data_IF_731953385654
#
_entry.id   IF_731953385654
#
_cell.length_a   1.000
_cell.length_b   1.000
_cell.length_c   1.000
_cell.angle_alpha   90.00
_cell.angle_beta   90.00
_cell.angle_gamma   90.00
#
_symmetry.space_group_name_H-M   'P 1'
#
loop_
_entity.id
_entity.type
_entity.pdbx_description
1 polymer ?
#
# COMPACT_ATOMS: atom_id res chain seq x y z
N UNK A 1 -61.90 -71.01 -23.13
CA UNK A 1 -61.91 -70.15 -22.16
C UNK A 1 -61.44 -68.36 -22.38
N UNK A 2 -62.04 -67.38 -22.08
CA UNK A 2 -61.51 -66.34 -22.39
C UNK A 2 -60.87 -66.11 -21.07
N UNK A 3 -59.68 -65.87 -21.06
CA UNK A 3 -58.85 -64.78 -19.92
C UNK A 3 -58.73 -62.94 -20.19
N UNK A 4 -59.13 -62.48 -19.00
CA UNK A 4 -59.12 -61.15 -18.96
C UNK A 4 -58.23 -60.43 -19.17
N UNK A 5 -58.55 -59.78 -20.04
CA UNK A 5 -57.30 -57.91 -20.24
C UNK A 5 -57.26 -57.31 -19.11
N UNK A 6 -57.59 -57.63 -18.06
CA UNK A 6 -57.01 -56.72 -17.16
C UNK A 6 -55.93 -56.71 -16.44
N UNK A 7 -54.65 -57.19 -16.56
CA UNK A 7 -53.61 -57.61 -15.93
C UNK A 7 -52.34 -56.24 -16.97
N UNK A 8 -52.59 -56.01 -17.45
CA UNK A 8 -51.75 -54.75 -18.61
C UNK A 8 -51.98 -53.49 -18.01
N UNK A 9 -53.07 -53.22 -17.73
CA UNK A 9 -53.24 -51.72 -17.27
C UNK A 9 -52.91 -51.15 -15.88
N UNK A 10 -52.84 -52.39 -14.79
CA UNK A 10 -52.47 -51.76 -13.64
C UNK A 10 -50.70 -51.52 -13.20
N UNK A 11 -49.98 -52.03 -14.17
CA UNK A 11 -48.66 -52.08 -13.98
C UNK A 11 -48.23 -50.92 -14.79
N UNK A 12 -48.75 -50.15 -15.47
CA UNK A 12 -48.24 -48.84 -15.92
C UNK A 12 -48.71 -47.67 -15.38
N UNK A 13 -49.40 -47.56 -14.76
CA UNK A 13 -49.63 -46.39 -13.68
C UNK A 13 -49.06 -46.39 -12.32
N UNK A 14 -48.56 -47.63 -11.91
CA UNK A 14 -47.60 -47.53 -10.90
C UNK A 14 -45.70 -47.30 -11.30
N UNK A 15 -45.67 -47.24 -12.53
CA UNK A 15 -44.29 -46.72 -12.70
C UNK A 15 -44.33 -45.37 -13.20
N UNK A 16 -45.53 -44.81 -13.00
CA UNK A 16 -45.73 -43.27 -13.34
C UNK A 16 -45.88 -42.78 -12.28
N UNK A 17 -46.60 -43.54 -11.12
CA UNK A 17 -46.49 -42.46 -9.78
C UNK A 17 -45.47 -42.53 -9.36
N UNK A 18 -43.77 -43.28 -9.67
CA UNK A 18 -42.99 -43.47 -8.83
C UNK A 18 -41.93 -42.11 -9.47
N UNK A 19 -42.15 -41.81 -10.66
CA UNK A 19 -41.32 -40.95 -11.13
C UNK A 19 -41.69 -39.06 -10.69
N UNK A 20 -42.30 -39.36 -10.27
CA UNK A 20 -42.81 -37.69 -9.11
C UNK A 20 -42.02 -37.28 -8.16
N UNK A 21 -41.43 -38.20 -7.42
CA UNK A 21 -41.20 -37.60 -6.40
C UNK A 21 -39.44 -37.36 -6.41
N UNK A 22 -38.87 -37.31 -7.60
CA UNK A 22 -37.51 -36.55 -7.66
C UNK A 22 -37.72 -34.86 -7.69
N UNK A 23 -38.43 -34.43 -7.28
CA UNK A 23 -38.21 -32.93 -7.38
C UNK A 23 -36.93 -32.82 -6.24
N UNK A 24 -35.55 -32.88 -7.14
CA UNK A 24 -34.74 -32.07 -6.44
C UNK A 24 -35.37 -31.13 -5.57
N UNK A 25 -34.55 -31.22 -4.17
CA UNK A 25 -34.30 -30.44 -3.78
C UNK A 25 -32.55 -30.07 -4.18
N UNK A 26 -32.96 -28.77 -5.02
CA UNK A 26 -31.56 -28.07 -5.18
C UNK A 26 -31.47 -27.08 -4.10
N UNK A 27 -29.84 -27.31 -3.62
CA UNK A 27 -29.95 -26.04 -2.61
C UNK A 27 -29.84 -24.81 -3.90
N UNK A 28 -30.18 -24.24 -2.88
CA UNK A 28 -30.56 -22.83 -4.06
C UNK A 28 -28.90 -22.12 -4.13
N UNK A 29 -28.42 -22.69 -3.69
CA UNK A 29 -26.70 -22.14 -4.00
C UNK A 29 -26.31 -21.46 -2.51
N UNK A 30 -27.48 -20.65 -2.21
CA UNK A 30 -27.06 -19.72 -1.22
C UNK A 30 -28.17 -19.71 0.38
N UNK A 31 -27.00 -21.15 0.88
CA UNK A 31 -27.37 -21.29 2.73
C UNK A 31 -27.59 -20.34 3.25
N UNK A 32 -27.00 -19.18 2.97
CA UNK A 32 -27.56 -18.11 3.95
C UNK A 32 -28.79 -17.00 3.27
N UNK A 33 -29.53 -17.57 2.88
CA UNK A 33 -30.45 -16.55 2.00
C UNK A 33 -30.03 -15.16 1.75
N UNK A 34 -28.76 -14.85 1.11
CA UNK A 34 -28.21 -12.99 1.14
C UNK A 34 -29.13 -12.80 -0.26
N UNK A 35 -29.55 -11.41 -0.12
CA UNK A 35 -29.99 -11.08 -1.20
C UNK A 35 -29.05 -11.14 -2.78
N UNK A 36 -30.20 -11.54 -3.68
CA UNK A 36 -29.46 -11.43 -5.02
C UNK A 36 -28.91 -10.27 -5.43
N UNK A 37 -27.80 -10.38 -5.46
CA UNK A 37 -26.70 -9.34 -6.41
C UNK A 37 -27.34 -9.07 -7.57
N UNK A 38 -27.47 -7.88 -8.05
CA UNK A 38 -26.86 -7.27 -9.70
C UNK A 38 -25.75 -7.58 -10.18
N UNK A 39 -25.32 -8.25 -11.13
CA UNK A 39 -23.76 -7.60 -11.86
C UNK A 39 -23.95 -6.60 -12.64
N UNK A 40 -24.83 -5.84 -12.67
CA UNK A 40 -24.91 -4.55 -13.38
C UNK A 40 -24.24 -3.45 -12.00
N UNK A 41 -24.83 -3.82 -10.83
CA UNK A 41 -23.53 -2.97 -9.95
C UNK A 41 -22.01 -2.96 -9.82
N UNK A 42 -21.43 -3.59 -10.23
CA UNK A 42 -20.30 -3.71 -10.39
C UNK A 42 -19.74 -3.14 -11.47
N UNK A 43 -20.42 -3.26 -13.08
CA UNK A 43 -19.71 -2.91 -14.29
C UNK A 43 -18.78 -1.00 -13.69
N UNK A 44 -17.90 -1.96 -14.40
CA UNK A 44 -16.77 -0.43 -14.70
C UNK A 44 -16.19 -0.35 -12.82
N UNK A 45 -16.77 -1.20 -12.06
CA UNK A 45 -15.49 -1.13 -10.59
C UNK A 45 -14.28 -1.87 -10.70
N UNK A 46 -13.71 -1.60 -9.80
CA UNK A 46 -12.54 -2.20 -9.88
C UNK A 46 -12.54 -2.88 -8.07
N UNK A 47 -12.72 -4.14 -8.40
CA UNK A 47 -12.89 -5.15 -7.15
C UNK A 47 -14.48 -4.76 -5.99
N UNK A 48 -14.82 -4.57 -6.53
CA UNK A 48 -16.59 -3.77 -6.38
C UNK A 48 -16.35 -1.86 -5.89
N UNK A 49 -14.92 -0.98 -6.26
CA UNK A 49 -14.94 0.24 -6.02
C UNK A 49 -14.38 1.21 -7.11
N UNK A 50 -15.51 2.13 -7.13
CA UNK A 50 -15.42 3.61 -7.67
C UNK A 50 -14.53 3.72 -8.31
N UNK A 51 -13.59 4.25 -6.98
CA UNK A 51 -12.37 5.15 -6.81
C UNK A 51 -11.09 4.67 -5.94
N UNK A 52 -10.25 4.92 -5.58
CA UNK A 52 -8.93 4.79 -4.71
C UNK A 52 -9.94 5.62 -3.57
N UNK A 53 -9.92 6.21 -3.38
CA UNK A 53 -11.00 7.37 -2.25
C UNK A 53 -11.90 6.19 -1.61
N UNK A 54 -12.45 5.38 -2.09
CA UNK A 54 -13.49 4.44 -1.11
C UNK A 54 -12.31 3.44 -0.57
N UNK A 55 -11.13 3.34 -0.50
CA UNK A 55 -10.47 2.64 0.18
C UNK A 55 -9.85 2.75 1.61
N UNK A 56 -10.29 2.17 2.66
CA UNK A 56 -10.56 2.47 4.46
C UNK A 56 -11.14 4.39 4.44
N UNK A 57 -12.24 4.94 3.73
CA UNK A 57 -12.20 6.12 4.12
C UNK A 57 -12.00 6.98 5.46
N UNK A 58 -12.43 6.04 6.57
CA UNK A 58 -12.08 6.56 7.90
C UNK A 58 -11.03 6.39 8.60
N UNK A 59 -9.84 5.94 7.65
CA UNK A 59 -8.78 5.50 8.06
C UNK A 59 -7.64 5.98 7.50
N UNK A 60 -8.00 6.44 6.10
CA UNK A 60 -6.88 7.50 5.31
C UNK A 60 -7.08 9.06 6.23
N UNK A 61 -6.11 9.02 7.05
CA UNK A 61 -5.40 10.44 7.86
C UNK A 61 -4.57 11.49 6.92
N UNK A 62 -3.92 10.86 5.70
CA UNK A 62 -3.42 11.79 5.13
C UNK A 62 -3.39 11.64 3.53
N UNK A 63 -3.19 12.60 2.64
CA UNK A 63 -2.76 12.36 1.44
C UNK A 63 -2.49 13.40 0.37
N UNK A 64 -1.60 12.95 -0.28
CA UNK A 64 -0.97 14.40 -1.59
C UNK A 64 -0.86 13.37 -2.51
N UNK A 65 -2.18 13.75 -3.55
CA UNK A 65 -2.52 13.71 -4.84
C UNK A 65 -1.03 14.61 -5.83
N UNK A 66 -0.66 15.05 -5.32
CA UNK A 66 0.00 15.93 -6.62
C UNK A 66 -0.44 16.68 -7.48
N UNK A 67 -1.96 16.72 -7.62
CA UNK A 67 -2.80 17.48 -8.73
C UNK A 67 -2.35 18.96 -8.80
N UNK A 68 -1.13 19.05 -9.33
CA UNK A 68 -0.98 20.64 -9.30
C UNK A 68 -0.95 21.36 -8.33
N UNK A 69 -0.57 21.09 -7.31
CA UNK A 69 -0.82 21.14 -5.59
C UNK A 69 0.31 20.33 -4.57
N UNK A 70 0.50 20.92 -3.78
CA UNK A 70 1.68 20.15 -3.03
C UNK A 70 0.77 20.23 -1.45
N UNK A 71 -0.01 20.67 -1.46
CA UNK A 71 -0.96 20.97 -0.23
C UNK A 71 -1.44 19.30 0.23
N UNK A 72 -1.40 18.63 1.55
CA UNK A 72 -2.04 17.81 1.96
C UNK A 72 -3.04 18.13 2.38
N UNK A 73 -4.23 16.97 1.39
CA UNK A 73 -5.48 17.13 0.80
C UNK A 73 -6.62 16.85 2.23
N UNK A 74 -6.27 16.34 3.06
CA UNK A 74 -7.28 16.19 4.38
C UNK A 74 -7.52 17.57 5.16
N UNK A 75 -5.80 18.01 5.29
CA UNK A 75 -5.87 18.97 6.28
C UNK A 75 -6.27 20.06 5.58
N UNK A 76 -5.38 20.46 4.18
CA UNK A 76 -5.50 21.70 3.48
C UNK A 76 -3.89 22.05 3.56
N UNK A 77 -3.22 21.41 4.40
CA UNK A 77 -1.85 22.10 5.16
C UNK A 77 -0.44 21.97 3.38
N UNK A 78 -0.27 23.43 3.35
CA UNK A 78 0.63 23.25 1.87
C UNK A 78 2.45 22.91 2.45
N UNK A 79 2.97 22.28 1.55
CA UNK A 79 4.60 22.43 1.76
C UNK A 79 5.00 23.63 2.05
N UNK A 80 5.98 23.46 3.91
CA UNK A 80 6.78 24.28 4.25
C UNK A 80 7.57 25.27 3.27
N UNK A 81 8.51 24.39 2.73
CA UNK A 81 9.53 24.95 1.53
C UNK A 81 9.73 22.90 0.63
N UNK A 82 10.40 23.52 -0.11
CA UNK A 82 10.53 22.54 -2.07
C UNK A 82 11.88 23.05 -2.57
N UNK A 83 12.50 22.14 -3.08
CA UNK A 83 13.54 22.15 -4.46
C UNK A 83 13.36 21.34 -4.62
N UNK A 84 14.34 21.54 -6.07
CA UNK A 84 13.64 20.97 -7.01
C UNK A 84 12.45 20.14 -7.60
N UNK A 85 11.11 20.91 -7.37
CA UNK A 85 10.02 20.14 -7.77
C UNK A 85 9.50 20.84 -8.83
N UNK A 86 8.39 19.80 -9.22
CA UNK A 86 7.96 20.40 -10.52
C UNK A 86 6.66 19.24 -10.04
N UNK A 87 5.23 19.43 -11.44
CA UNK A 87 4.54 18.75 -11.52
C UNK A 87 4.75 18.78 -13.38
N UNK A 88 4.24 17.21 -13.20
CA UNK A 88 4.02 16.65 -14.55
C UNK A 88 2.87 16.39 -15.10
N UNK A 89 2.01 16.14 -15.99
CA UNK A 89 1.37 15.45 -16.72
C UNK A 89 0.73 14.24 -16.88
N UNK A 90 1.78 13.24 -16.88
CA UNK A 90 2.14 11.64 -17.21
C UNK A 90 1.89 11.32 -15.27
N UNK A 91 1.47 11.77 -14.58
CA UNK A 91 0.52 11.07 -12.89
C UNK A 91 0.29 9.78 -13.39
N UNK A 92 -0.12 9.24 -12.44
CA UNK A 92 -0.77 8.00 -12.08
C UNK A 92 -2.36 8.46 -12.38
N UNK A 93 -2.98 9.56 -11.98
CA UNK A 93 -3.97 9.91 -11.70
C UNK A 93 -3.64 11.47 -11.57
N UNK A 94 -3.94 12.48 -12.58
CA UNK A 94 -3.73 13.59 -12.67
C UNK A 94 -2.20 14.25 -13.24
N UNK A 95 -2.02 14.90 -12.48
CA UNK A 95 -0.53 15.35 -12.75
C UNK A 95 0.16 14.16 -11.31
N UNK A 96 1.34 14.40 -11.13
CA UNK A 96 2.09 13.60 -10.19
C UNK A 96 3.49 14.74 -9.99
N UNK A 97 3.65 14.84 -8.78
CA UNK A 97 5.40 15.69 -8.24
C UNK A 97 6.49 15.39 -9.19
N UNK A 98 7.28 15.85 -9.98
CA UNK A 98 8.61 15.43 -9.99
C UNK A 98 9.58 15.90 -9.08
N UNK A 99 10.63 15.18 -9.33
CA UNK A 99 12.09 15.82 -8.38
C UNK A 99 13.32 15.73 -9.28
N UNK A 100 14.00 16.95 -9.33
CA UNK A 100 15.27 16.69 -9.48
C UNK A 100 16.36 17.13 -8.85
N UNK A 101 16.88 15.55 -8.04
CA UNK A 101 17.62 16.03 -6.98
C UNK A 101 16.92 16.79 -5.63
N UNK A 102 15.41 16.51 -5.75
CA UNK A 102 14.50 17.80 -5.10
C UNK A 102 14.06 16.93 -3.78
N UNK A 103 13.18 17.76 -3.17
CA UNK A 103 12.46 17.39 -1.99
C UNK A 103 11.15 18.30 -1.53
N UNK A 104 10.33 18.08 -0.57
CA UNK A 104 9.10 18.75 -0.29
C UNK A 104 9.28 18.69 1.28
N UNK A 105 9.23 19.38 2.25
CA UNK A 105 9.02 19.68 3.43
C UNK A 105 8.01 20.16 4.32
N UNK A 106 7.23 19.85 5.11
CA UNK A 106 6.08 20.13 6.20
C UNK A 106 6.24 20.38 7.49
N UNK A 107 6.98 20.96 8.43
CA UNK A 107 7.16 21.52 9.39
C UNK A 107 6.43 21.26 10.67
N UNK A 108 5.09 21.14 9.77
CA UNK A 108 3.73 20.76 10.67
C UNK A 108 3.77 19.42 11.30
N UNK A 109 3.49 19.42 12.64
CA UNK A 109 2.47 18.72 13.54
C UNK A 109 1.02 18.37 13.00
N UNK A 110 1.35 17.38 12.02
CA UNK A 110 -0.34 16.76 11.67
C UNK A 110 -1.15 16.23 12.94
N UNK A 111 -1.80 16.14 13.03
CA UNK A 111 -2.99 15.28 13.78
C UNK A 111 -3.20 14.10 13.93
N UNK A 112 -3.24 13.87 12.70
CA UNK A 112 -3.34 12.49 12.14
C UNK A 112 -2.06 11.53 12.78
N UNK A 113 -1.10 12.05 12.85
CA UNK A 113 0.41 11.48 13.36
C UNK A 113 1.38 11.82 15.02
N UNK A 114 -0.10 12.13 15.38
CA UNK A 114 0.20 12.49 17.23
C UNK A 114 0.29 10.61 17.40
N UNK A 115 1.11 10.68 18.42
CA UNK A 115 1.13 9.14 19.15
C UNK A 115 0.01 8.10 19.98
N UNK A 116 -1.52 9.33 19.89
CA UNK A 116 -2.38 8.76 20.49
C UNK A 116 -3.44 8.30 19.19
N UNK A 117 -2.87 8.80 18.10
CA UNK A 117 -3.88 8.77 16.67
C UNK A 117 -3.13 7.79 15.58
N UNK A 118 -1.97 7.55 15.64
CA UNK A 118 -1.18 6.80 14.83
C UNK A 118 -0.56 5.88 15.50
N UNK A 119 -1.05 4.15 15.83
CA UNK A 119 -0.67 2.68 16.36
C UNK A 119 -0.16 2.03 15.38
N UNK A 120 -1.30 1.85 14.37
CA UNK A 120 -0.74 1.19 13.16
C UNK A 120 -0.97 2.18 11.85
N UNK A 121 0.26 1.50 11.33
CA UNK A 121 -0.44 2.74 9.29
C UNK A 121 0.14 1.65 8.30
N UNK A 122 -0.11 2.00 7.34
CA UNK A 122 0.64 2.09 5.89
C UNK A 122 0.56 2.86 5.22
N UNK A 123 1.48 3.19 4.78
CA UNK A 123 2.05 4.20 3.70
C UNK A 123 2.08 3.62 2.23
N UNK A 124 1.49 3.93 1.25
CA UNK A 124 0.96 4.39 -0.24
C UNK A 124 1.64 5.13 -0.77
N UNK A 125 2.46 4.63 -1.83
CA UNK A 125 3.17 5.78 -3.19
C UNK A 125 3.01 5.25 -4.34
N UNK A 126 3.13 5.94 -5.60
CA UNK A 126 3.64 5.30 -6.51
C UNK A 126 4.72 6.56 -7.29
N UNK A 127 5.35 5.39 -7.66
CA UNK A 127 6.77 5.91 -7.74
C UNK A 127 7.32 5.74 -9.43
N UNK A 128 8.13 6.53 -9.97
CA UNK A 128 8.91 6.59 -10.97
C UNK A 128 10.47 6.66 -10.23
N UNK A 129 11.16 5.77 -10.80
CA UNK A 129 12.84 5.80 -10.30
C UNK A 129 13.33 5.15 -10.70
N UNK A 130 14.99 5.38 -10.91
CA UNK A 130 15.97 4.37 -11.27
C UNK A 130 16.61 3.89 -9.95
N UNK A 131 17.46 3.04 -9.90
CA UNK A 131 18.81 2.95 -8.87
C UNK A 131 20.15 3.86 -9.74
N UNK A 132 20.50 4.43 -8.25
CA UNK A 132 21.45 5.58 -8.66
C UNK A 132 22.81 5.09 -8.58
N UNK A 133 23.28 3.97 -7.84
CA UNK A 133 24.66 3.72 -7.43
C UNK A 133 25.76 4.50 -6.68
N UNK A 134 24.76 5.43 -5.82
CA UNK A 134 25.70 5.98 -5.26
C UNK A 134 25.16 6.34 -3.87
N UNK A 135 23.58 7.12 -3.51
CA UNK A 135 22.74 7.82 -2.33
C UNK A 135 21.16 7.06 -2.52
N UNK A 136 20.93 6.47 -0.81
CA UNK A 136 19.95 6.06 -0.69
C UNK A 136 18.96 6.93 -1.13
N UNK A 137 17.50 6.77 -1.54
CA UNK A 137 16.54 7.55 -1.43
C UNK A 137 15.55 7.30 -0.41
N UNK A 138 14.77 8.74 0.39
CA UNK A 138 13.81 8.45 1.34
C UNK A 138 12.57 8.86 0.22
N UNK A 139 11.58 8.29 0.45
CA UNK A 139 10.58 8.52 -0.14
C UNK A 139 9.56 8.96 0.50
N UNK A 140 9.14 8.93 1.65
CA UNK A 140 8.68 9.16 2.79
C UNK A 140 9.57 8.91 3.95
N UNK A 141 9.34 10.13 4.92
CA UNK A 141 9.72 10.35 6.34
C UNK A 141 9.09 11.16 7.12
N UNK A 142 8.09 10.35 8.63
CA UNK A 142 7.30 11.12 9.27
C UNK A 142 9.21 11.14 10.31
N UNK A 143 9.89 12.66 9.71
CA UNK A 143 10.44 12.63 10.40
C UNK A 143 10.46 13.27 11.85
N UNK A 144 11.53 13.05 12.68
CA UNK A 144 11.47 13.18 14.26
C UNK A 144 12.36 14.35 14.08
N UNK A 145 12.63 15.69 15.03
CA UNK A 145 13.32 17.11 15.11
C UNK A 145 14.17 16.39 15.43
N UNK A 146 15.80 16.64 15.39
CA UNK A 146 16.89 16.39 15.70
C UNK A 146 17.46 14.92 15.14
N UNK A 147 16.78 14.01 14.62
CA UNK A 147 16.81 12.36 14.31
C UNK A 147 17.25 12.39 13.06
N UNK A 148 18.49 11.49 13.06
CA UNK A 148 18.54 11.32 11.44
C UNK A 148 17.52 10.15 11.02
N UNK A 149 17.19 9.00 11.57
CA UNK A 149 15.60 8.80 11.37
C UNK A 149 14.63 8.79 12.05
N UNK A 150 13.88 9.59 11.34
CA UNK A 150 11.93 9.45 12.15
C UNK A 150 11.62 8.18 12.61
N UNK A 151 10.42 8.82 13.05
CA UNK A 151 9.06 7.82 13.40
C UNK A 151 8.70 6.60 12.32
N UNK A 152 8.76 6.99 10.80
CA UNK A 152 8.98 6.49 10.04
C UNK A 152 9.69 6.64 8.58
N UNK A 153 10.53 5.66 7.56
CA UNK A 153 11.43 6.09 7.12
C UNK A 153 11.35 4.76 5.68
N UNK A 154 10.18 5.95 4.91
CA UNK A 154 10.26 4.68 3.78
C UNK A 154 11.15 4.81 3.01
N UNK A 155 12.47 3.91 2.68
CA UNK A 155 13.89 3.65 2.48
C UNK A 155 13.89 3.15 0.94
N UNK A 156 14.06 3.28 -0.04
CA UNK A 156 15.01 2.56 -1.24
C UNK A 156 16.50 2.84 -1.52
N UNK A 157 17.02 1.74 -0.82
CA UNK A 157 18.61 1.58 -1.23
C UNK A 157 18.70 1.64 -3.12
N UNK A 158 18.62 3.02 -3.13
CA UNK A 158 19.34 3.03 -4.86
C UNK A 158 20.14 3.16 -5.24
N UNK A 159 21.07 3.39 -4.46
CA UNK A 159 22.76 2.91 -4.57
C UNK A 159 23.37 1.83 -4.29
N UNK A 160 21.99 0.92 -4.29
CA UNK A 160 23.18 -0.79 -4.36
C UNK A 160 23.22 -0.98 -5.47
N UNK A 161 22.74 -0.65 -6.48
CA UNK A 161 22.73 -0.99 -8.15
C UNK A 161 22.74 0.14 -9.31
N UNK A 162 23.24 -0.30 -9.96
CA UNK A 162 23.56 0.70 -11.31
C UNK A 162 22.11 0.94 -12.22
N UNK A 163 21.84 2.12 -12.60
CA UNK A 163 20.24 2.91 -13.11
C UNK A 163 19.83 1.62 -13.77
N UNK A 164 21.10 0.95 -15.20
CA UNK A 164 20.81 0.12 -16.11
C UNK A 164 19.55 -0.88 -15.17
N UNK A 165 19.85 -1.42 -13.91
CA UNK A 165 19.04 -2.10 -13.18
C UNK A 165 17.46 -2.12 -13.11
N UNK A 166 16.47 -2.55 -13.61
CA UNK A 166 15.22 -1.81 -13.36
C UNK A 166 14.47 -3.16 -13.04
N UNK A 167 14.98 -4.12 -12.68
CA UNK A 167 14.25 -5.20 -11.72
C UNK A 167 14.86 -5.83 -10.54
N UNK A 168 15.46 -5.41 -9.84
CA UNK A 168 15.87 -5.35 -8.75
C UNK A 168 15.75 -3.71 -7.82
N UNK A 169 14.71 -3.44 -6.96
CA UNK A 169 15.67 -2.35 -6.18
C UNK A 169 15.30 -2.79 -4.74
N UNK A 170 15.79 -2.41 -3.69
CA UNK A 170 15.39 -2.94 -2.27
C UNK A 170 15.29 -1.47 -2.03
N UNK A 171 13.68 -2.28 -1.10
CA UNK A 171 13.06 -1.45 -0.33
C UNK A 171 13.81 -1.42 1.07
N UNK A 172 13.94 -0.52 2.17
CA UNK A 172 14.28 -1.37 3.43
C UNK A 172 13.68 0.05 3.95
N UNK A 173 12.39 -0.15 4.53
CA UNK A 173 11.79 0.41 5.22
C UNK A 173 12.22 0.61 7.15
N UNK A 174 12.07 1.61 7.78
CA UNK A 174 12.16 1.02 9.11
C UNK A 174 11.23 2.28 9.89
N UNK A 175 11.05 2.26 10.68
CA UNK A 175 10.69 2.69 11.81
C UNK A 175 10.78 2.53 13.75
N UNK A 176 10.43 3.75 14.58
CA UNK A 176 10.87 4.07 15.61
C UNK A 176 10.18 3.11 16.46
N UNK A 177 11.01 2.07 17.17
CA UNK A 177 9.89 1.56 18.77
C UNK A 177 9.43 2.51 19.80
N UNK A 178 8.82 2.26 20.70
CA UNK A 178 8.39 2.71 21.72
C UNK A 178 10.12 2.74 22.97
N UNK A 179 10.64 1.78 22.83
CA UNK A 179 12.05 1.97 23.60
C UNK A 179 12.83 2.77 22.80
N UNK A 180 12.88 3.42 21.69
CA UNK A 180 13.79 4.40 21.04
C UNK A 180 14.43 3.72 20.08
N UNK A 181 14.24 2.65 19.96
CA UNK A 181 15.02 1.26 19.17
C UNK A 181 14.73 1.57 17.57
N UNK A 182 15.10 1.11 16.58
CA UNK A 182 14.89 1.07 14.97
C UNK A 182 14.29 -0.06 14.66
N UNK A 183 13.31 -0.43 14.21
CA UNK A 183 12.61 -1.78 13.48
C UNK A 183 12.69 -1.72 12.07
N UNK A 184 12.83 -2.84 11.41
CA UNK A 184 12.94 -2.72 10.17
C UNK A 184 12.44 -4.22 9.26
N UNK A 185 12.20 -4.08 8.10
CA UNK A 185 11.82 -4.86 6.81
C UNK A 185 12.83 -4.66 5.79
N UNK A 186 13.10 -5.57 4.82
CA UNK A 186 13.81 -5.69 3.92
C UNK A 186 13.26 -6.78 2.58
N UNK A 187 12.89 -6.50 1.24
CA UNK A 187 12.72 -7.41 0.25
C UNK A 187 14.47 -8.03 0.12
N UNK A 188 14.75 -8.54 0.89
CA UNK A 188 15.85 -9.75 0.43
C UNK A 188 15.85 -10.48 -0.08
N UNK A 189 16.68 -11.88 -0.52
CA UNK A 189 17.07 -13.22 -0.38
C UNK A 189 17.54 -13.63 0.79
N UNK A 190 17.04 -14.92 1.51
CA UNK A 190 17.48 -15.34 2.45
C UNK A 190 17.27 -16.93 1.40
N UNK A 191 17.92 -17.81 2.28
CA UNK A 191 18.15 -19.34 1.67
C UNK A 191 16.93 -19.81 1.53
N UNK A 192 15.64 -19.43 2.06
CA UNK A 192 14.17 -19.90 2.16
C UNK A 192 13.79 -18.84 1.21
N UNK A 193 13.66 -17.54 0.89
CA UNK A 193 13.02 -16.73 0.74
C UNK A 193 13.79 -16.69 -0.72
N UNK A 194 13.09 -15.95 -2.59
CA UNK A 194 13.80 -15.20 -3.58
C UNK A 194 13.68 -13.82 -3.18
N UNK A 195 14.96 -13.27 -4.00
CA UNK A 195 14.52 -11.43 -3.40
C UNK A 195 13.13 -11.33 -4.59
N UNK A 196 12.84 -10.59 -4.11
CA UNK A 196 11.37 -10.04 -5.32
C UNK A 196 11.44 -8.63 -4.98
N UNK A 197 11.10 -8.06 -6.33
CA UNK A 197 10.73 -6.45 -6.25
C UNK A 197 9.75 -6.08 -7.66
N UNK A 198 9.69 -5.15 -7.75
CA UNK A 198 8.71 -4.52 -8.39
C UNK A 198 9.57 -4.01 -9.63
N UNK A 199 9.10 -4.01 -10.57
CA UNK A 199 9.68 -3.12 -11.98
C UNK A 199 9.96 -1.79 -11.47
N UNK A 200 10.94 -1.06 -11.68
CA UNK A 200 10.81 0.79 -11.81
C UNK A 200 11.82 0.68 -13.06
N UNK A 201 11.40 2.35 -13.22
CA UNK A 201 11.85 3.32 -14.41
C UNK A 201 11.53 4.36 -13.81
N UNK A 202 12.59 5.47 -15.13
CA UNK A 202 12.31 6.39 -15.30
C UNK A 202 10.90 6.95 -16.14
N UNK A 203 10.35 6.31 -16.41
CA UNK A 203 8.81 6.14 -17.04
C UNK A 203 8.03 4.60 -17.17
N UNK A 204 7.79 4.32 -15.50
CA UNK A 204 7.54 2.96 -15.25
C UNK A 204 7.00 3.04 -13.92
N UNK A 205 5.50 3.13 -13.96
CA UNK A 205 5.36 3.75 -12.42
C UNK A 205 4.94 2.20 -11.32
N UNK A 206 5.54 2.14 -10.40
CA UNK A 206 5.78 1.18 -9.66
C UNK A 206 4.97 1.49 -7.95
N UNK A 207 3.98 0.87 -7.97
CA UNK A 207 2.98 1.13 -6.87
C UNK A 207 3.71 0.02 -5.65
N UNK A 208 4.50 1.04 -4.58
CA UNK A 208 5.08 0.66 -3.07
C UNK A 208 4.31 0.93 -2.21
N UNK A 209 3.98 0.23 -1.21
CA UNK A 209 3.39 0.27 0.35
C UNK A 209 4.39 -0.67 1.36
N UNK A 210 4.23 0.09 2.64
CA UNK A 210 4.91 -0.31 3.33
C UNK A 210 3.52 -0.49 4.65
N UNK A 211 3.26 -1.73 5.57
CA UNK A 211 2.25 -2.04 5.87
C UNK A 211 2.62 -2.05 7.54
N UNK A 212 2.08 -1.82 8.80
CA UNK A 212 2.71 -2.43 10.19
C UNK A 212 1.47 -2.23 10.88
N UNK A 213 1.39 -3.52 11.76
CA UNK A 213 0.16 -3.26 12.68
C UNK A 213 0.53 -3.83 13.89
N UNK A 214 0.07 -2.89 15.05
CA UNK A 214 0.48 -2.82 16.27
C UNK A 214 0.28 -4.09 16.91
N UNK A 215 -1.08 -4.43 16.50
CA UNK A 215 -1.42 -5.84 17.24
C UNK A 215 -0.69 -6.92 16.95
N UNK A 216 -0.49 -7.19 15.95
CA UNK A 216 0.80 -9.03 15.64
C UNK A 216 2.35 -8.44 15.42
N UNK A 217 2.51 -7.09 15.36
CA UNK A 217 3.58 -6.39 15.09
C UNK A 217 4.59 -6.74 14.07
N UNK A 218 3.69 -6.97 13.13
CA UNK A 218 4.09 -7.47 11.71
C UNK A 218 4.40 -5.97 10.78
N UNK A 219 5.15 -6.06 10.66
CA UNK A 219 5.91 -4.88 9.29
C UNK A 219 6.24 -5.61 8.23
N UNK A 220 5.70 -5.49 7.03
CA UNK A 220 5.74 -5.48 5.53
C UNK A 220 5.78 -4.87 4.43
N UNK A 221 6.06 -4.63 3.14
CA UNK A 221 6.48 -4.42 2.06
C UNK A 221 5.71 -4.96 1.21
N UNK A 222 5.37 -4.06 0.46
CA UNK A 222 4.51 -4.43 -1.30
C UNK A 222 5.02 -3.63 -2.35
N UNK A 223 5.04 -4.94 -3.25
CA UNK A 223 5.42 -4.15 -4.77
C UNK A 223 4.08 -4.55 -5.81
N UNK A 224 3.15 -3.56 -6.44
CA UNK A 224 2.41 -3.72 -7.29
C UNK A 224 1.44 -4.76 -6.98
N UNK A 225 0.88 -4.69 -5.51
CA UNK A 225 -0.40 -5.17 -4.64
C UNK A 225 0.33 -6.71 -4.46
N UNK A 226 2.01 -7.29 -4.75
CA UNK A 226 2.30 -8.30 -4.62
C UNK A 226 3.14 -8.21 -3.17
N UNK A 227 3.21 -9.28 -2.10
CA UNK A 227 4.26 -8.97 -1.24
C UNK A 227 5.81 -9.40 -1.45
N UNK A 228 6.70 -8.39 -0.79
CA UNK A 228 7.58 -8.33 -1.13
C UNK A 228 9.04 -8.36 -0.31
N UNK A 229 8.55 -7.86 1.05
CA UNK A 229 9.25 -8.34 2.21
C UNK A 229 9.74 -10.11 2.57
N UNK A 230 10.72 -9.80 3.20
CA UNK A 230 10.82 -11.71 3.49
C UNK A 230 10.02 -11.79 4.99
N UNK A 231 9.15 -12.65 5.17
CA UNK A 231 8.88 -13.43 5.84
C UNK A 231 9.70 -13.25 7.58
N UNK A 232 11.01 -13.82 7.17
CA UNK A 232 11.42 -13.93 8.00
C UNK A 232 11.84 -12.57 8.92
N UNK A 233 11.71 -11.56 8.03
CA UNK A 233 12.49 -10.23 8.98
C UNK A 233 10.64 -9.30 9.29
N UNK A 234 9.60 -10.04 9.06
CA UNK A 234 8.35 -9.20 8.98
C UNK A 234 7.98 -8.98 10.57
N UNK A 235 8.36 -9.78 11.20
CA UNK A 235 7.94 -10.05 12.78
C UNK A 235 8.64 -9.04 13.28
N UNK A 236 8.31 -8.12 14.11
CA UNK A 236 9.55 -6.85 14.99
C UNK A 236 8.87 -6.58 16.48
N UNK A 237 8.40 -7.72 17.23
CA UNK A 237 7.63 -8.14 17.95
C UNK A 237 6.57 -7.33 18.62
N UNK A 238 6.21 -7.81 19.52
CA UNK A 238 5.11 -6.49 20.71
C UNK A 238 5.56 -6.28 21.76
N UNK A 239 5.20 -5.49 22.65
CA UNK A 239 5.60 -4.40 24.09
C UNK A 239 6.37 -3.42 23.58
N UNK A 240 7.49 -3.37 23.97
CA UNK A 240 8.37 -2.02 24.03
C UNK A 240 8.79 -1.43 22.28
N UNK A 241 9.06 -2.43 21.49
CA UNK A 241 9.30 -2.44 19.86
C UNK A 241 7.93 -2.42 19.13
N UNK A 242 7.05 -1.88 19.81
CA UNK A 242 6.02 -1.60 19.13
C UNK A 242 6.46 0.07 18.64
N UNK A 243 5.56 0.08 17.50
CA UNK A 243 5.79 1.85 16.59
C UNK A 243 5.08 3.00 17.68
N UNK A 244 5.98 4.14 17.65
CA UNK A 244 5.87 5.32 18.59
C UNK A 244 5.75 6.21 17.32
N UNK A 245 4.70 7.29 17.47
CA UNK A 245 4.77 8.51 16.62
C UNK A 245 5.17 9.41 17.17
N UNK A 246 6.21 9.50 17.85
CA UNK A 246 7.00 10.68 19.26
C UNK A 246 6.62 11.92 17.91
N UNK A 247 6.02 12.67 18.99
CA UNK A 247 5.97 14.09 18.58
C UNK A 247 7.47 15.07 19.19
N UNK A 248 7.47 16.41 18.13
CA UNK A 248 6.95 16.63 17.21
C UNK A 248 7.39 16.02 16.37
N UNK A 249 6.35 15.83 14.98
CA UNK A 249 7.08 15.29 13.89
C UNK A 249 6.63 16.16 12.84
N UNK A 250 7.67 15.86 11.36
CA UNK A 250 7.50 16.83 10.38
C UNK A 250 7.42 15.70 9.29
N UNK A 251 7.03 16.07 7.93
CA UNK A 251 6.62 15.38 6.91
C UNK A 251 7.79 15.90 6.02
N UNK A 252 8.42 14.77 5.12
CA UNK A 252 9.17 15.18 3.96
C UNK A 252 9.06 13.72 3.07
N UNK A 253 9.31 14.45 1.45
CA UNK A 253 9.31 13.73 0.82
C UNK A 253 10.60 13.71 -0.50
N UNK A 254 11.01 13.03 -1.13
CA UNK A 254 12.12 12.86 -1.48
C UNK A 254 13.71 13.11 -0.92
N UNK A 255 13.62 13.02 0.30
CA UNK A 255 15.11 13.29 1.11
C UNK A 255 15.03 12.86 2.58
N UNK A 256 15.77 13.07 3.02
CA UNK A 256 15.91 12.68 4.96
C UNK A 256 16.05 13.92 5.99
N UNK A 257 15.95 14.27 6.96
CA UNK A 257 16.40 15.00 7.91
C UNK A 257 17.32 15.86 7.25
N UNK A 258 18.58 14.93 6.87
CA UNK A 258 19.99 15.78 6.56
C UNK A 258 19.25 16.40 5.26
N UNK A 259 18.88 16.17 4.39
CA UNK A 259 18.79 16.78 3.36
C UNK A 259 18.23 18.15 3.26
N UNK A 260 17.04 18.30 4.34
CA UNK A 260 16.54 19.73 4.59
C UNK A 260 17.69 20.37 5.07
N UNK A 261 17.72 21.60 4.46
CA UNK A 261 18.31 22.90 4.52
C UNK A 261 18.28 23.52 5.98
N UNK A 262 19.60 23.33 7.08
CA UNK A 262 19.18 24.03 7.99
C UNK A 262 18.94 22.89 9.18
N UNK A 263 18.57 21.29 8.67
CA UNK A 263 18.10 20.72 9.50
C UNK A 263 19.05 19.40 9.84
N UNK A 264 20.31 19.52 9.08
CA UNK A 264 21.53 18.55 9.38
C UNK A 264 21.94 18.28 10.79
N UNK A 265 21.24 17.14 11.30
CA UNK A 265 21.96 16.38 12.39
C UNK A 265 23.18 15.84 12.61
N UNK A 266 23.80 15.09 11.20
CA UNK A 266 24.38 14.32 11.52
C UNK A 266 25.53 14.81 10.15
N UNK A 267 26.86 14.29 10.27
CA UNK A 267 27.48 14.09 8.57
C UNK A 267 27.51 12.70 8.14
N UNK A 268 26.40 12.28 8.62
CA UNK A 268 25.95 10.89 7.54
C UNK A 268 25.30 11.50 5.99
N UNK A 269 26.02 11.45 4.91
CA UNK A 269 26.12 11.07 3.69
C UNK A 269 25.00 10.08 2.82
N UNK A 270 25.17 9.20 3.35
CA UNK A 270 24.45 7.79 2.99
C UNK A 270 23.03 8.23 2.26
N UNK A 271 22.26 9.09 2.28
CA UNK A 271 21.00 9.83 1.71
C UNK A 271 21.06 10.98 0.41
N UNK A 272 20.50 11.02 -0.58
CA UNK A 272 20.61 12.06 -1.15
C UNK A 272 19.24 12.71 -1.55
N UNK A 273 18.87 13.71 -1.79
CA UNK A 273 17.35 14.54 -2.73
C UNK A 273 17.66 13.17 -3.83
N UNK A 274 15.85 13.37 -3.87
CA UNK A 274 15.18 12.36 -5.04
C UNK A 274 15.56 13.14 -6.51
N UNK A 275 15.52 12.32 -7.25
CA UNK A 275 15.38 11.92 -8.87
C UNK A 275 14.49 11.19 -9.20
N UNK A 276 13.35 11.50 -9.42
CA UNK A 276 12.15 10.90 -10.26
C UNK A 276 10.69 11.26 -10.06
N UNK A 277 9.91 10.74 -10.07
CA UNK A 277 8.63 11.27 -9.72
C UNK A 277 7.89 10.49 -8.77
N UNK A 278 6.83 11.12 -7.85
CA UNK A 278 6.30 10.71 -6.91
C UNK A 278 5.01 11.09 -7.23
N UNK A 279 3.51 10.19 -6.61
CA UNK A 279 2.16 10.34 -7.02
C UNK A 279 1.51 9.54 -5.91
N UNK A 280 0.23 10.43 -5.40
CA UNK A 280 -0.96 9.50 -4.74
C UNK A 280 -0.47 9.06 -3.68
N UNK A 281 0.14 9.54 -2.73
CA UNK A 281 1.14 9.33 -1.43
C UNK A 281 -0.14 9.20 -0.14
N UNK A 282 -0.55 8.17 0.22
CA UNK A 282 -1.55 7.89 1.32
C UNK A 282 -1.27 7.28 2.92
N UNK A 283 -1.90 8.23 3.27
CA UNK A 283 -0.93 7.66 4.90
C UNK A 283 -2.53 7.13 5.35
N UNK A 284 -2.78 5.65 5.48
CA UNK A 284 -3.96 5.33 6.89
C UNK A 284 -3.14 5.06 8.10
N UNK A 285 -3.93 4.97 8.80
CA UNK A 285 -3.76 4.93 10.51
C UNK A 285 -4.39 3.10 10.64
N UNK A 286 -4.26 2.70 9.78
CA UNK A 286 -4.29 1.22 9.70
C UNK A 286 -3.50 0.55 9.04
N UNK A 287 -3.14 -1.30 9.48
CA UNK A 287 -2.50 -2.16 8.59
C UNK A 287 -3.49 -2.27 7.62
N UNK A 288 -3.92 -1.96 6.28
CA UNK A 288 -4.82 -2.35 5.36
C UNK A 288 -4.83 -3.45 4.75
N UNK A 289 -6.01 -4.36 5.18
CA UNK A 289 -5.78 -5.94 4.58
C UNK A 289 -5.40 -6.20 3.32
N UNK A 290 -4.78 -7.23 2.91
CA UNK A 290 -3.88 -7.56 1.56
C UNK A 290 -5.26 -7.19 0.47
N UNK A 291 -6.51 -7.82 0.27
CA UNK A 291 -7.42 -7.43 -0.60
C UNK A 291 -7.46 -5.63 -1.17
N UNK A 292 -7.13 -4.83 0.19
CA UNK A 292 -8.01 -3.67 0.11
C UNK A 292 -6.14 -3.21 -1.07
N UNK A 293 -5.35 -3.57 -0.83
CA UNK A 293 -4.07 -3.00 -1.09
C UNK A 293 -3.67 -3.65 -2.33
N UNK A 294 -4.43 -4.93 -3.04
CA UNK A 294 -4.39 -5.03 -4.17
C UNK A 294 -5.52 -4.50 -5.16
N UNK A 295 -6.62 -3.96 -4.55
CA UNK A 295 -7.64 -3.23 -4.70
C UNK A 295 -6.98 -1.73 -5.31
N UNK A 296 -6.27 -0.95 -3.97
CA UNK A 296 -5.78 0.20 -4.50
C UNK A 296 -4.49 0.22 -5.44
N UNK A 297 -3.94 -0.91 -5.91
CA UNK A 297 -2.83 -0.77 -6.79
C UNK A 297 -4.10 -1.07 -8.16
N UNK A 298 -4.72 -1.59 -8.26
CA UNK A 298 -5.72 -2.16 -9.63
C UNK A 298 -6.17 -0.91 -9.87
N UNK A 299 -6.63 -0.09 -8.76
CA UNK A 299 -7.33 0.80 -9.31
C UNK A 299 -6.50 2.52 -9.60
N UNK A 300 -5.50 2.22 -9.02
CA UNK A 300 -4.70 3.17 -9.41
C UNK A 300 -3.71 2.92 -11.25
N UNK A 301 -3.88 1.80 -11.28
CA UNK A 301 -3.53 1.22 -13.13
C UNK A 301 -5.03 1.43 -13.74
N UNK A 302 -5.82 1.29 -13.23
CA UNK A 302 -7.20 2.54 -14.14
C UNK A 302 -7.43 4.11 -13.83
N UNK A 303 -6.56 4.47 -13.55
CA UNK A 303 -6.33 6.21 -13.28
C UNK A 303 -7.56 6.22 -12.52
N UNK A 304 -8.09 5.87 -11.17
CA UNK A 304 -9.09 5.65 -10.62
C UNK A 304 -8.66 5.94 -8.85
#
# INVERSE_FOLDING_TARGET
MKFSTLYKSGAFVLLALSATVWSSCQKDGNPNKLPSVSTDTYVGKVDGFNSSEEIYPSNLVAYWNFDNTTNEKISGTASTSGSGNTFITAGVKGQALALNAGYLYYANQFNAFKTAALKSFTVSAWVQILNNGSKKTMLFQLARPTMFNGNINFVLETNSRAATITDAITIHPTFLGQNGGTQDNLNASNGTFLFQSPKIGANVWAHMVITYDASTGIFQIWGNGVKIGVPAYQSRGTGTTLFNSFEPSEVIFGGNYNVIPGKTVSTDTSFGAMTGSIDEVRVYNVCLPDAYIISLYKLGLAGK
#
